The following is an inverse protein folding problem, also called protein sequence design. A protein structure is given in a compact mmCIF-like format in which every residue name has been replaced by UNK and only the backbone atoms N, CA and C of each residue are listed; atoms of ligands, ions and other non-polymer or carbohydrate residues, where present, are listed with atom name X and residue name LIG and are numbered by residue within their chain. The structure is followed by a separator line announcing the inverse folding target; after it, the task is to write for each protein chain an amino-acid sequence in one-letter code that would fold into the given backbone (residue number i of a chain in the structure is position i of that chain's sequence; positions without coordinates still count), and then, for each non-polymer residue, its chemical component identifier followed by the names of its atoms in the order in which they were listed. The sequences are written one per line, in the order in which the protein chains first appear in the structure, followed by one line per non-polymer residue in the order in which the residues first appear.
data_IF_100132448280
#
_entry.id   IF_100132448280
#
_cell.length_a   1.000
_cell.length_b   1.000
_cell.length_c   1.000
_cell.angle_alpha   90.00
_cell.angle_beta   90.00
_cell.angle_gamma   90.00
#
_symmetry.space_group_name_H-M   'P 1'
#
loop_
_entity.id
_entity.type
_entity.pdbx_description
1 polymer ?
#
# COMPACT_ATOMS: atom_id res chain seq x y z
N UNK A 1 -21.26 11.70 8.38
CA UNK A 1 -21.44 10.66 7.65
C UNK A 1 -19.90 10.14 7.77
N UNK A 2 -19.12 9.11 7.79
CA UNK A 2 -18.40 8.28 7.68
C UNK A 2 -17.36 8.37 6.58
N UNK A 3 -16.66 9.07 6.37
CA UNK A 3 -15.54 8.27 5.23
C UNK A 3 -14.66 7.01 5.54
N UNK A 4 -15.08 6.34 4.33
CA UNK A 4 -14.50 4.80 3.98
C UNK A 4 -13.38 5.22 3.71
N UNK A 5 -12.34 4.41 3.99
CA UNK A 5 -11.02 4.58 3.54
C UNK A 5 -10.45 3.14 3.18
N UNK A 6 -9.35 3.16 2.41
CA UNK A 6 -9.13 2.24 1.38
C UNK A 6 -7.73 1.88 1.83
N UNK A 7 -7.46 0.78 1.48
CA UNK A 7 -5.74 0.43 1.72
C UNK A 7 -5.13 -0.37 1.05
N UNK A 8 -3.90 -0.22 0.80
CA UNK A 8 -3.02 -1.52 -0.17
C UNK A 8 -2.45 -2.36 0.71
N UNK A 9 -2.47 -4.19 0.38
CA UNK A 9 -1.40 -4.71 0.94
C UNK A 9 -0.46 -5.48 0.20
N UNK A 10 0.74 -5.09 0.74
CA UNK A 10 2.08 -5.08 -0.43
C UNK A 10 2.28 -7.19 0.62
N UNK A 11 2.72 -8.39 -0.18
CA UNK A 11 2.30 -9.33 0.17
C UNK A 11 4.19 -9.45 0.35
N UNK A 12 4.50 -9.73 1.53
CA UNK A 12 6.03 -10.00 1.52
C UNK A 12 6.52 -11.75 1.30
N UNK A 13 5.64 -12.38 1.01
CA UNK A 13 5.47 -13.45 0.41
C UNK A 13 5.57 -13.62 -0.86
N UNK A 14 5.32 -12.63 -1.45
CA UNK A 14 5.67 -12.42 -2.91
C UNK A 14 6.18 -11.35 -3.29
N UNK A 15 6.71 -10.47 -2.81
CA UNK A 15 8.10 -9.38 -2.72
C UNK A 15 9.27 -9.23 -2.36
N UNK A 16 10.02 -9.10 -2.97
CA UNK A 16 11.06 -8.48 -2.08
C UNK A 16 11.26 -7.39 -1.32
N UNK A 17 12.49 -6.93 -0.06
CA UNK A 17 12.09 -5.81 0.24
C UNK A 17 12.27 -4.55 -0.54
N UNK A 18 12.77 -4.67 -1.29
CA UNK A 18 12.87 -3.23 -2.53
C UNK A 18 11.75 -3.13 -2.94
N UNK A 19 10.73 -4.32 -3.69
CA UNK A 19 9.57 -4.27 -4.01
C UNK A 19 8.57 -3.23 -2.97
N UNK A 20 8.86 -3.97 -1.84
CA UNK A 20 7.63 -4.00 -1.33
C UNK A 20 7.89 -2.33 -0.55
N UNK A 21 9.07 -1.35 -0.47
CA UNK A 21 9.28 0.17 -0.65
C UNK A 21 8.42 0.81 -1.90
N UNK A 22 8.96 0.25 -2.57
CA UNK A 22 8.23 0.61 -4.11
C UNK A 22 6.41 0.77 -3.80
N UNK A 23 6.09 -0.38 -3.56
CA UNK A 23 4.43 -0.38 -3.64
C UNK A 23 4.11 0.14 -2.78
N UNK A 24 4.68 0.32 -0.98
CA UNK A 24 4.36 1.56 -0.49
C UNK A 24 4.67 2.88 -0.96
N UNK A 25 5.12 3.58 -1.99
CA UNK A 25 5.24 4.64 -2.66
C UNK A 25 4.26 4.84 -3.31
N UNK A 26 3.77 3.68 -4.23
CA UNK A 26 2.82 3.52 -5.30
C UNK A 26 1.39 3.57 -4.22
N UNK A 27 1.53 2.74 -3.69
CA UNK A 27 0.27 2.86 -3.07
C UNK A 27 0.08 4.91 -2.50
N UNK A 28 0.58 5.25 -1.88
CA UNK A 28 0.82 7.16 -1.77
C UNK A 28 0.08 7.61 -3.09
N UNK A 29 0.88 7.39 -3.71
CA UNK A 29 0.70 7.72 -5.19
C UNK A 29 -0.43 7.42 -5.86
N UNK A 30 -1.15 6.31 -5.60
CA UNK A 30 -2.41 6.10 -6.17
C UNK A 30 -3.93 6.70 -5.14
N UNK A 31 -3.33 7.36 -4.27
CA UNK A 31 -3.95 7.80 -3.32
C UNK A 31 -4.63 6.63 -2.18
N UNK A 32 -4.45 5.40 -1.93
CA UNK A 32 -4.75 4.92 -0.86
C UNK A 32 -4.51 5.52 0.41
N UNK A 33 -5.06 5.16 1.44
CA UNK A 33 -4.94 5.38 2.89
C UNK A 33 -3.99 4.63 3.96
N UNK A 34 -3.99 3.74 3.42
CA UNK A 34 -2.85 3.11 4.30
C UNK A 34 -1.93 1.89 3.14
N UNK A 35 -0.61 1.55 3.65
CA UNK A 35 -0.41 0.26 2.87
C UNK A 35 0.36 -1.07 4.48
N UNK A 36 0.09 -2.37 4.21
CA UNK A 36 0.24 -3.10 4.64
C UNK A 36 0.91 -4.19 4.58
#
# INVERSE_FOLDING_TARGET
MSTVRFGYKASNEQFGPQELLRFGVLAEECGFDSVF
#
